data_IF_356721268706
#
_entry.id   IF_356721268706
#
_cell.length_a   1.000
_cell.length_b   1.000
_cell.length_c   1.000
_cell.angle_alpha   90.00
_cell.angle_beta   90.00
_cell.angle_gamma   90.00
#
_symmetry.space_group_name_H-M   'P 1'
#
loop_
_entity.id
_entity.type
_entity.pdbx_description
1 polymer ?
#
# COMPACT_ATOMS: atom_id res chain seq x y z
N UNK A 1 -18.22 -3.40 24.15
CA UNK A 1 -17.40 -3.53 24.39
C UNK A 1 -16.69 -4.88 24.18
N UNK A 2 -16.83 -5.60 23.04
CA UNK A 2 -16.42 -6.79 22.70
C UNK A 2 -14.91 -7.32 23.09
N UNK A 3 -15.31 -8.18 23.82
CA UNK A 3 -12.86 -9.18 24.23
C UNK A 3 -12.63 -9.38 22.82
N UNK A 4 -11.72 -8.78 22.91
CA UNK A 4 -10.76 -9.17 21.73
C UNK A 4 -10.13 -10.61 21.56
N UNK A 5 -10.95 -11.08 20.58
CA UNK A 5 -10.85 -12.45 20.22
C UNK A 5 -9.31 -12.40 19.97
N UNK A 6 -8.72 -13.49 20.82
CA UNK A 6 -7.06 -13.55 20.36
C UNK A 6 -7.33 -14.02 18.65
N UNK A 7 -6.28 -13.89 18.20
CA UNK A 7 -6.13 -14.00 16.97
C UNK A 7 -5.89 -15.51 16.92
N UNK A 8 -6.60 -16.28 15.89
CA UNK A 8 -5.78 -17.76 15.42
C UNK A 8 -4.56 -18.08 15.58
N UNK A 9 -4.20 -19.13 16.19
CA UNK A 9 -2.49 -19.72 15.69
C UNK A 9 -2.42 -19.66 14.52
N UNK A 10 -1.30 -19.28 13.86
CA UNK A 10 -0.85 -19.24 12.39
C UNK A 10 -0.90 -21.35 12.14
N UNK A 11 -1.90 -21.54 10.92
CA UNK A 11 -1.49 -22.79 10.94
C UNK A 11 0.24 -23.10 9.95
N UNK A 12 0.64 -24.31 10.70
CA UNK A 12 2.34 -24.66 10.18
C UNK A 12 2.25 -24.87 8.86
N UNK A 13 0.83 -25.19 8.12
CA UNK A 13 0.92 -25.70 6.69
C UNK A 13 0.90 -24.70 5.77
N UNK A 14 0.53 -23.09 5.91
CA UNK A 14 0.32 -22.27 5.22
C UNK A 14 1.04 -21.01 6.58
N UNK A 15 2.60 -21.29 5.94
CA UNK A 15 3.65 -20.04 7.22
C UNK A 15 3.66 -18.58 6.71
N UNK A 16 2.74 -18.51 5.25
CA UNK A 16 2.91 -17.12 4.79
C UNK A 16 1.60 -16.06 4.68
N UNK A 17 0.45 -16.83 5.49
CA UNK A 17 -0.55 -16.14 5.62
C UNK A 17 -0.49 -14.51 6.14
N UNK A 18 -1.13 -13.71 5.76
CA UNK A 18 -0.93 -12.49 6.78
C UNK A 18 -2.08 -12.32 7.52
N UNK A 19 -1.71 -12.11 9.00
CA UNK A 19 -3.29 -11.71 9.46
C UNK A 19 -3.83 -10.27 9.20
N UNK A 20 -5.19 -10.55 9.39
CA UNK A 20 -5.94 -9.04 9.03
C UNK A 20 -5.48 -7.99 10.12
N UNK A 21 -4.49 -6.93 9.72
CA UNK A 21 -4.70 -5.94 11.13
C UNK A 21 -5.92 -5.14 11.35
N UNK A 22 -5.99 -4.58 12.04
CA UNK A 22 -7.26 -3.31 12.35
C UNK A 22 -7.44 -2.62 11.37
N UNK A 23 -8.52 -2.72 11.06
CA UNK A 23 -8.56 -1.97 9.76
C UNK A 23 -8.71 -0.24 10.57
N UNK A 24 -8.26 0.32 9.79
CA UNK A 24 -8.61 2.34 9.88
C UNK A 24 -9.16 2.61 8.52
N UNK A 25 -10.29 3.02 8.66
CA UNK A 25 -11.54 3.35 7.32
C UNK A 25 -10.43 4.18 6.85
N UNK A 26 -10.38 3.96 5.66
CA UNK A 26 -9.36 5.05 4.60
C UNK A 26 -10.22 5.51 4.03
N UNK A 27 -10.39 6.58 3.16
CA UNK A 27 -11.52 7.36 2.25
C UNK A 27 -10.60 7.32 1.30
N UNK A 28 -9.40 6.70 0.97
CA UNK A 28 -8.14 7.05 0.00
C UNK A 28 -7.13 5.99 0.13
N UNK A 29 -6.64 5.46 -0.96
CA UNK A 29 -5.93 4.35 -1.28
C UNK A 29 -4.88 4.85 -2.42
N UNK A 30 -3.81 5.22 -1.65
CA UNK A 30 -2.67 5.44 -3.03
C UNK A 30 -1.70 4.28 -3.02
N UNK A 31 -1.62 4.26 -4.43
CA UNK A 31 -1.20 3.43 -5.40
C UNK A 31 0.43 3.64 -5.93
N UNK A 32 1.01 2.67 -5.87
CA UNK A 32 2.26 2.81 -6.69
C UNK A 32 2.24 1.24 -7.24
N UNK A 33 3.71 1.49 -8.18
CA UNK A 33 3.81 0.11 -8.65
C UNK A 33 3.30 -0.46 -10.08
N UNK A 34 3.86 -1.48 -10.66
CA UNK A 34 4.03 -1.72 -12.72
C UNK A 34 2.32 -1.86 -12.75
N UNK A 35 1.61 -2.69 -11.45
CA UNK A 35 0.05 -2.75 -11.85
C UNK A 35 -0.35 -1.43 -11.71
N UNK A 36 -0.21 -0.20 -11.31
CA UNK A 36 -1.18 1.15 -11.05
C UNK A 36 -0.81 1.69 -13.00
N UNK A 37 -0.26 0.90 -13.65
CA UNK A 37 -0.16 1.55 -14.93
C UNK A 37 -1.20 1.00 -15.67
N UNK A 38 -2.40 0.74 -15.09
CA UNK A 38 -3.95 0.17 -15.88
C UNK A 38 -4.78 1.08 -15.27
N UNK A 39 -5.57 1.46 -15.78
CA UNK A 39 -6.61 1.95 -15.19
C UNK A 39 -7.61 0.83 -15.00
N UNK A 40 -8.05 -0.10 -16.16
CA UNK A 40 -8.97 -1.54 -15.44
C UNK A 40 -8.61 -1.89 -13.95
N UNK A 41 -7.28 -2.50 -13.84
CA UNK A 41 -6.78 -2.96 -12.20
C UNK A 41 -6.78 -1.72 -11.27
N UNK A 42 -6.88 -0.75 -11.52
CA UNK A 42 -7.36 0.24 -10.41
C UNK A 42 -8.29 0.40 -10.18
N UNK A 43 -9.75 0.16 -11.29
CA UNK A 43 -10.96 0.39 -11.24
C UNK A 43 -11.21 -1.06 -10.28
N UNK A 44 -10.89 -2.09 -10.86
CA UNK A 44 -10.59 -3.47 -9.87
C UNK A 44 -10.87 -3.30 -8.58
N UNK A 45 -9.54 -2.47 -8.26
CA UNK A 45 -9.04 -2.62 -6.93
C UNK A 45 -9.96 -1.35 -5.88
N UNK A 46 -10.73 -0.29 -6.56
CA UNK A 46 -11.59 0.55 -5.99
C UNK A 46 -12.81 -0.31 -5.89
N UNK A 47 -13.26 -1.16 -6.26
CA UNK A 47 -14.64 -1.82 -6.53
C UNK A 47 -14.67 -2.60 -5.43
N UNK A 48 -12.91 -3.49 -5.51
CA UNK A 48 -13.10 -4.89 -4.37
C UNK A 48 -13.03 -3.87 -3.22
N UNK A 49 -12.00 -2.80 -3.17
CA UNK A 49 -11.86 -2.27 -1.65
C UNK A 49 -13.11 -1.38 -1.54
N UNK A 50 -13.63 -1.04 -1.82
CA UNK A 50 -15.27 0.16 -1.71
C UNK A 50 -14.50 1.71 -1.04
N UNK A 51 -13.01 1.79 -1.96
CA UNK A 51 -12.31 3.34 -1.41
C UNK A 51 -11.77 3.72 -3.15
N UNK A 52 -11.74 5.43 -3.19
CA UNK A 52 -11.08 5.85 -3.88
C UNK A 52 -9.53 5.04 -3.80
N UNK A 53 -9.26 5.19 -5.29
CA UNK A 53 -7.56 4.68 -5.62
C UNK A 53 -7.38 5.87 -6.33
N UNK A 54 -5.95 6.48 -6.21
CA UNK A 54 -5.28 7.02 -6.62
C UNK A 54 -3.95 7.10 -7.18
N UNK A 55 -3.00 7.31 -8.24
CA UNK A 55 -1.71 7.23 -8.91
C UNK A 55 -0.78 7.75 -9.13
N UNK A 56 -0.05 7.89 -8.49
CA UNK A 56 1.33 8.88 -9.27
C UNK A 56 1.31 8.95 -10.73
N UNK A 57 1.23 10.06 -11.40
CA UNK A 57 1.46 10.29 -12.33
C UNK A 57 3.46 9.50 -13.22
N UNK A 58 4.28 9.74 -11.46
CA UNK A 58 5.38 9.25 -11.82
C UNK A 58 5.14 8.05 -11.75
N UNK A 59 6.09 7.59 -12.66
CA UNK A 59 6.05 6.17 -13.19
C UNK A 59 7.22 5.23 -11.99
N UNK A 60 8.56 5.64 -12.11
CA UNK A 60 9.18 5.15 -11.11
C UNK A 60 9.63 5.89 -9.76
N UNK A 61 8.76 5.61 -9.26
CA UNK A 61 8.42 6.17 -7.75
C UNK A 61 9.96 5.82 -6.67
N UNK A 62 10.43 4.40 -6.77
CA UNK A 62 11.08 3.99 -5.88
C UNK A 62 12.79 4.44 -6.28
N UNK A 63 12.68 4.98 -7.82
CA UNK A 63 13.81 5.49 -8.31
C UNK A 63 13.98 6.81 -7.82
N UNK A 64 12.52 7.77 -7.91
CA UNK A 64 12.11 8.89 -7.28
C UNK A 64 12.67 8.99 -5.98
N UNK A 65 11.90 8.03 -4.97
CA UNK A 65 12.72 8.22 -3.84
C UNK A 65 14.10 8.25 -3.26
N UNK A 66 14.90 7.03 -4.06
CA UNK A 66 15.78 7.07 -3.40
C UNK A 66 16.90 8.48 -3.94
N UNK A 67 16.54 9.26 -4.98
CA UNK A 67 17.21 10.20 -5.40
C UNK A 67 16.70 11.33 -4.68
N UNK A 68 15.33 11.59 -4.37
CA UNK A 68 15.14 12.76 -3.41
C UNK A 68 16.44 12.34 -1.70
N UNK A 69 16.47 10.90 -1.21
CA UNK A 69 16.93 11.03 -0.38
C UNK A 69 18.27 11.13 -0.29
N UNK A 70 18.94 10.86 -1.45
CA UNK A 70 20.27 10.99 -2.22
C UNK A 70 20.49 12.84 -2.28
N UNK A 71 19.78 13.40 -3.04
CA UNK A 71 19.62 14.86 -3.08
C UNK A 71 19.87 15.44 -1.81
N UNK A 72 18.92 15.51 -0.85
CA UNK A 72 19.17 15.98 0.69
C UNK A 72 20.30 15.51 1.53
N UNK A 73 20.50 14.05 1.26
CA UNK A 73 21.85 14.35 1.83
C UNK A 73 22.90 15.04 1.42
N UNK A 74 22.84 15.37 0.29
CA UNK A 74 24.30 16.22 -0.54
C UNK A 74 24.15 17.83 -0.16
N UNK A 75 22.53 18.05 0.53
CA UNK A 75 21.88 19.78 0.77
C UNK A 75 22.04 19.82 -1.02
N UNK A 76 21.39 18.93 -2.01
CA UNK A 76 21.23 19.45 -3.20
C UNK A 76 19.88 20.47 -3.28
N UNK A 77 19.11 20.30 -2.19
CA UNK A 77 17.90 20.53 -1.73
C UNK A 77 17.87 20.58 -0.51
N UNK A 78 16.99 21.24 0.54
CA UNK A 78 16.03 21.24 1.61
C UNK A 78 16.71 22.95 2.37
#
# INVERSE_FOLDING_TARGET
MLPAQTPPSPDPRVPHLLQPRPRRPAQLLKVNGRMSASDTLLQLQADLVGVVVEHSEMKETTALGAGLLAGHTISLFG
#
